data_IF_892720628047
#
_entry.id   IF_892720628047
#
_cell.length_a   1.000
_cell.length_b   1.000
_cell.length_c   1.000
_cell.angle_alpha   90.00
_cell.angle_beta   90.00
_cell.angle_gamma   90.00
#
_symmetry.space_group_name_H-M   'P 1'
#
loop_
_entity.id
_entity.type
_entity.pdbx_description
1 polymer ?
#
# COMPACT_ATOMS: atom_id res chain seq x y z
N UNK A 1 -8.29 9.51 -14.19
CA UNK A 1 -8.26 8.13 -13.83
C UNK A 1 -9.31 7.51 -13.72
N UNK A 2 -9.35 5.61 -14.01
CA UNK A 2 -10.54 4.57 -13.80
C UNK A 2 -10.55 4.78 -12.16
N UNK A 3 -11.89 4.59 -12.03
CA UNK A 3 -12.11 4.16 -10.73
C UNK A 3 -11.98 1.98 -9.93
N UNK A 4 -10.83 2.54 -9.00
CA UNK A 4 -10.78 1.68 -8.65
C UNK A 4 -10.87 1.02 -7.21
N UNK A 5 -10.92 0.01 -6.68
CA UNK A 5 -11.86 -0.45 -5.10
C UNK A 5 -10.29 -1.10 -5.19
N UNK A 6 -10.15 -1.03 -3.41
CA UNK A 6 -9.60 -1.68 -2.63
C UNK A 6 -10.13 -2.92 -1.76
N UNK A 7 -10.18 -3.98 -2.36
CA UNK A 7 -10.75 -5.28 -1.25
C UNK A 7 -9.86 -5.25 -0.17
N UNK A 8 -10.96 -4.77 0.75
CA UNK A 8 -10.26 -4.83 2.63
C UNK A 8 -10.64 -6.80 3.41
N UNK A 9 -10.78 -6.09 4.83
CA UNK A 9 -11.27 -6.94 5.18
C UNK A 9 -12.53 -7.79 5.06
N UNK A 10 -12.36 -9.09 4.80
CA UNK A 10 -13.32 -10.53 4.41
C UNK A 10 -13.58 -11.14 5.39
N UNK A 11 -14.79 -11.49 5.74
CA UNK A 11 -15.24 -12.04 7.32
C UNK A 11 -16.60 -12.53 6.86
N UNK A 12 -16.42 -14.09 7.59
CA UNK A 12 -17.53 -15.60 7.41
C UNK A 12 -17.27 -15.65 8.84
N UNK A 13 -18.76 -15.66 9.24
CA UNK A 13 -18.63 -16.09 10.83
C UNK A 13 -18.40 -17.70 10.64
N UNK A 14 -17.81 -18.41 12.06
CA UNK A 14 -17.56 -19.92 11.83
C UNK A 14 -18.40 -20.36 11.37
N UNK A 15 -20.04 -20.31 12.22
CA UNK A 15 -21.19 -21.28 11.68
C UNK A 15 -21.79 -21.33 10.46
N UNK A 16 -21.39 -20.41 9.43
CA UNK A 16 -21.38 -19.95 7.99
C UNK A 16 -20.10 -20.17 7.05
N UNK A 17 -19.40 -20.98 7.85
CA UNK A 17 -17.70 -21.11 6.86
C UNK A 17 -18.29 -22.41 5.97
N UNK A 18 -17.63 -22.52 4.59
CA UNK A 18 -18.25 -24.06 3.75
C UNK A 18 -19.39 -23.93 3.22
N UNK A 19 -20.38 -22.75 3.33
CA UNK A 19 -21.91 -22.44 2.80
C UNK A 19 -21.85 -21.53 1.94
N UNK A 20 -20.36 -21.22 1.08
CA UNK A 20 -20.72 -20.53 -0.35
C UNK A 20 -21.00 -19.25 -0.02
N UNK A 21 -21.37 -18.36 1.24
CA UNK A 21 -21.45 -16.98 1.16
C UNK A 21 -20.90 -16.37 0.69
N UNK A 22 -19.01 -16.55 1.30
CA UNK A 22 -17.96 -15.59 0.34
C UNK A 22 -18.43 -15.27 -0.84
N UNK A 23 -18.06 -16.63 -2.03
CA UNK A 23 -18.11 -16.35 -2.93
C UNK A 23 -19.37 -15.54 -3.40
N UNK A 24 -20.80 -15.72 -3.35
CA UNK A 24 -22.08 -14.86 -3.29
C UNK A 24 -21.77 -13.59 -2.96
N UNK A 25 -21.64 -13.65 -1.30
CA UNK A 25 -21.54 -12.27 -1.47
C UNK A 25 -20.14 -10.80 -2.43
N UNK A 26 -19.20 -11.73 -2.47
CA UNK A 26 -17.72 -10.98 -3.03
C UNK A 26 -18.49 -11.02 -4.46
N UNK A 27 -19.12 -11.73 -5.09
CA UNK A 27 -19.83 -11.52 -6.73
C UNK A 27 -21.17 -10.39 -7.19
N UNK A 28 -21.72 -10.37 -5.30
CA UNK A 28 -23.08 -9.56 -5.09
C UNK A 28 -21.95 -8.01 -5.10
N UNK A 29 -21.39 -8.15 -4.60
CA UNK A 29 -20.32 -6.58 -3.96
C UNK A 29 -19.78 -6.10 -5.66
N UNK A 30 -19.28 -7.45 -6.59
CA UNK A 30 -18.81 -7.17 -7.94
C UNK A 30 -19.74 -6.67 -8.55
N UNK A 31 -21.14 -7.28 -8.92
CA UNK A 31 -21.89 -6.39 -9.71
C UNK A 31 -22.20 -4.96 -9.22
N UNK A 32 -22.21 -4.78 -8.03
CA UNK A 32 -22.39 -3.74 -7.40
C UNK A 32 -21.55 -2.42 -8.23
N UNK A 33 -20.23 -2.95 -7.76
CA UNK A 33 -19.31 -2.18 -8.48
C UNK A 33 -18.92 -1.94 -9.70
N UNK A 34 -19.65 -2.56 -10.84
CA UNK A 34 -19.63 -2.50 -11.92
C UNK A 34 -21.13 -1.58 -12.38
N UNK A 35 -21.52 -1.48 -11.78
CA UNK A 35 -22.75 -0.44 -12.02
C UNK A 35 -22.43 1.06 -11.69
N UNK A 36 -21.55 0.93 -10.62
CA UNK A 36 -20.94 1.80 -9.83
C UNK A 36 -19.57 2.38 -10.79
N UNK A 37 -19.47 2.19 -11.80
CA UNK A 37 -18.13 2.17 -13.11
C UNK A 37 -17.15 1.84 -12.39
N UNK A 38 -16.81 1.08 -11.45
CA UNK A 38 -15.67 0.36 -11.00
C UNK A 38 -14.80 -0.38 -11.81
N UNK A 39 -13.70 -0.56 -12.26
CA UNK A 39 -13.07 -0.98 -13.76
C UNK A 39 -12.08 -2.23 -12.72
N UNK A 40 -11.57 -2.05 -11.63
CA UNK A 40 -10.95 -2.99 -10.68
C UNK A 40 -10.96 -3.03 -9.29
N UNK A 41 -10.58 -4.37 -9.14
CA UNK A 41 -10.39 -4.51 -7.41
C UNK A 41 -8.82 -4.72 -7.26
N UNK A 42 -8.55 -4.60 -6.34
CA UNK A 42 -7.31 -4.95 -6.17
C UNK A 42 -7.00 -5.40 -4.63
N UNK A 43 -6.38 -5.92 -4.12
CA UNK A 43 -5.93 -7.10 -2.78
C UNK A 43 -5.15 -7.35 -2.13
N UNK A 44 -4.50 -7.52 -1.35
CA UNK A 44 -3.69 -8.47 -0.54
C UNK A 44 -4.16 -9.88 0.22
N UNK A 45 -4.46 -10.42 -0.16
CA UNK A 45 -5.10 -11.31 0.18
C UNK A 45 -3.85 -12.50 1.15
N UNK A 46 -4.63 -13.04 2.10
CA UNK A 46 -3.46 -13.71 2.62
C UNK A 46 -3.30 -15.26 1.73
N UNK A 47 -2.26 -15.97 2.78
CA UNK A 47 -2.22 -17.38 2.31
C UNK A 47 -3.79 -18.39 2.09
N UNK A 48 -4.28 -17.99 3.01
CA UNK A 48 -5.89 -18.89 3.16
C UNK A 48 -6.39 -18.44 2.27
N UNK A 49 -6.74 -16.80 2.28
CA UNK A 49 -7.90 -16.29 1.48
C UNK A 49 -7.55 -16.39 -0.11
N UNK A 50 -5.90 -16.30 -0.51
CA UNK A 50 -5.82 -16.09 -1.61
C UNK A 50 -6.17 -17.34 -3.28
N UNK A 51 -6.25 -18.49 -2.09
CA UNK A 51 -6.98 -20.03 -2.87
C UNK A 51 -8.14 -19.17 -3.45
N UNK A 52 -9.10 -18.57 -2.46
CA UNK A 52 -10.85 -18.27 -2.56
C UNK A 52 -10.85 -17.40 -3.64
N UNK A 53 -10.04 -16.59 -3.68
CA UNK A 53 -9.72 -15.37 -4.57
C UNK A 53 -9.06 -15.49 -6.06
N UNK A 54 -8.43 -16.72 -5.93
CA UNK A 54 -8.08 -16.97 -7.87
C UNK A 54 -9.12 -18.06 -8.16
N UNK A 55 -9.12 -19.30 -7.30
CA UNK A 55 -10.06 -20.18 -7.51
C UNK A 55 -11.46 -20.28 -7.57
N UNK A 56 -12.02 -19.45 -6.72
CA UNK A 56 -13.43 -18.86 -6.93
C UNK A 56 -14.01 -17.54 -6.91
N UNK A 57 -13.15 -16.42 -7.63
CA UNK A 57 -13.62 -15.27 -7.91
C UNK A 57 -13.08 -14.50 -9.01
N UNK A 58 -12.32 -15.14 -9.94
CA UNK A 58 -11.50 -15.13 -11.36
C UNK A 58 -10.26 -14.13 -10.75
N UNK A 59 -9.78 -14.18 -9.28
CA UNK A 59 -8.64 -12.75 -8.97
C UNK A 59 -7.62 -13.49 -10.12
N UNK A 60 -6.37 -12.46 -10.56
CA UNK A 60 -4.90 -13.20 -11.52
C UNK A 60 -4.26 -12.33 -10.24
N UNK A 61 -2.40 -13.28 -10.10
CA UNK A 61 -1.82 -12.75 -9.73
C UNK A 61 -1.25 -11.76 -10.60
N UNK A 62 -0.84 -9.94 -9.66
CA UNK A 62 0.15 -9.53 -10.62
C UNK A 62 1.45 -9.19 -10.09
N UNK A 63 1.71 -9.00 -8.85
CA UNK A 63 3.15 -8.96 -8.32
C UNK A 63 2.71 -9.78 -6.78
N UNK A 64 4.01 -10.20 -6.41
CA UNK A 64 4.33 -10.42 -5.27
C UNK A 64 5.07 -9.78 -4.37
N UNK A 65 4.62 -8.84 -3.38
CA UNK A 65 5.34 -7.98 -2.70
C UNK A 65 6.50 -8.36 -1.98
N UNK A 66 7.52 -8.12 -1.95
CA UNK A 66 8.18 -8.53 -1.33
C UNK A 66 9.22 -7.89 0.07
N UNK A 67 9.20 -9.11 1.49
CA UNK A 67 9.56 -8.37 2.35
C UNK A 67 11.12 -8.68 2.44
N UNK A 68 11.56 -7.72 2.62
CA UNK A 68 13.22 -8.03 3.34
C UNK A 68 13.40 -7.72 4.52
N UNK A 69 14.20 -8.37 5.30
CA UNK A 69 15.17 -8.06 6.35
C UNK A 69 16.51 -7.96 6.23
N UNK A 70 17.25 -7.31 6.94
CA UNK A 70 18.49 -6.99 6.93
C UNK A 70 18.99 -6.91 8.18
N UNK A 71 20.18 -7.55 8.22
CA UNK A 71 20.91 -7.64 9.65
C UNK A 71 21.92 -6.15 9.90
N UNK A 72 21.48 -5.51 11.07
CA UNK A 72 22.28 -4.29 10.76
C UNK A 72 23.77 -4.72 11.27
N UNK A 73 23.88 -5.61 12.59
CA UNK A 73 25.32 -6.02 12.43
C UNK A 73 26.05 -6.41 11.79
N UNK A 74 25.69 -6.73 10.69
CA UNK A 74 26.99 -7.15 9.84
C UNK A 74 26.48 -6.27 8.50
N UNK A 75 26.08 -4.83 8.33
CA UNK A 75 25.66 -3.81 7.43
C UNK A 75 27.48 -3.02 7.53
N UNK A 76 28.12 -3.06 6.01
CA UNK A 76 28.77 -2.32 6.01
C UNK A 76 28.35 -1.04 5.58
N UNK A 77 29.22 -0.08 6.82
CA UNK A 77 28.36 1.44 6.05
C UNK A 77 29.64 1.72 5.36
N UNK A 78 29.29 2.66 4.60
CA UNK A 78 29.67 3.44 3.27
C UNK A 78 29.26 5.00 3.99
N UNK A 79 30.34 5.60 3.40
CA UNK A 79 30.32 7.35 3.97
C UNK A 79 29.28 7.78 2.93
N UNK A 80 28.22 7.99 3.43
CA UNK A 80 26.82 8.30 2.64
C UNK A 80 27.25 10.51 2.48
N UNK A 81 27.93 11.27 2.96
CA UNK A 81 28.25 12.41 2.92
C UNK A 81 27.98 13.35 1.97
N UNK A 82 27.63 12.41 0.85
CA UNK A 82 27.55 13.44 -0.23
C UNK A 82 25.54 14.02 -0.66
N UNK A 83 25.03 13.30 0.47
CA UNK A 83 23.65 13.27 0.65
C UNK A 83 23.04 14.06 1.79
N UNK A 84 22.40 15.12 1.38
CA UNK A 84 21.60 15.95 2.67
C UNK A 84 20.61 15.58 3.13
N UNK A 85 20.69 14.54 4.39
CA UNK A 85 19.64 13.86 4.52
C UNK A 85 18.40 14.64 5.80
N UNK A 86 17.45 14.73 5.55
CA UNK A 86 16.26 16.04 6.43
C UNK A 86 15.67 14.97 6.82
N UNK A 87 14.58 15.62 8.01
CA UNK A 87 13.45 14.74 8.46
C UNK A 87 12.24 15.63 7.86
N UNK A 88 11.16 15.00 7.10
CA UNK A 88 9.86 16.01 7.04
C UNK A 88 8.81 15.30 7.46
N UNK A 89 8.50 14.87 8.79
CA UNK A 89 7.46 14.21 9.41
C UNK A 89 6.41 14.82 8.82
N UNK A 90 6.16 16.28 8.43
CA UNK A 90 5.11 17.06 8.33
C UNK A 90 4.60 16.77 7.10
N UNK A 91 5.57 16.17 6.17
CA UNK A 91 5.42 16.03 4.30
C UNK A 91 5.05 17.38 3.72
N UNK A 92 5.98 18.27 4.05
CA UNK A 92 5.99 19.87 3.61
C UNK A 92 6.63 19.93 2.46
N UNK A 93 7.27 19.00 1.85
CA UNK A 93 8.17 19.24 0.74
C UNK A 93 7.08 18.84 -0.40
N UNK A 94 7.62 18.79 -1.92
CA UNK A 94 6.47 17.95 -3.48
C UNK A 94 6.98 16.86 -3.37
N UNK A 95 6.54 15.74 -3.30
CA UNK A 95 6.67 14.23 -3.49
C UNK A 95 6.40 14.01 -4.62
N UNK A 96 6.29 15.00 -5.59
CA UNK A 96 5.59 14.51 -6.95
C UNK A 96 6.41 13.37 -8.05
N UNK A 97 7.67 13.68 -7.56
CA UNK A 97 8.46 12.73 -8.31
C UNK A 97 8.09 11.74 -7.72
N UNK A 98 8.56 11.31 -6.72
CA UNK A 98 8.17 9.55 -6.05
C UNK A 98 6.87 9.19 -6.45
N UNK A 99 6.48 9.67 -6.36
CA UNK A 99 4.44 9.05 -7.05
C UNK A 99 4.52 9.45 -8.02
N UNK A 100 4.73 9.88 -9.66
CA UNK A 100 5.16 9.98 -10.58
C UNK A 100 6.11 9.16 -11.29
N UNK A 101 6.45 8.67 -11.13
CA UNK A 101 7.37 7.81 -11.49
C UNK A 101 7.37 6.32 -12.99
N UNK A 102 5.86 6.39 -13.58
CA UNK A 102 5.77 5.89 -14.32
C UNK A 102 4.87 4.28 -14.22
N UNK A 103 4.87 4.43 -12.93
CA UNK A 103 4.05 2.76 -12.31
C UNK A 103 2.69 2.79 -12.83
N UNK A 104 2.75 1.63 -13.45
CA UNK A 104 0.97 1.54 -13.86
C UNK A 104 0.10 1.22 -12.78
N UNK A 105 0.73 0.86 -11.52
CA UNK A 105 -0.45 0.91 -10.59
C UNK A 105 0.45 1.65 -9.23
N UNK A 106 -0.30 2.90 -8.73
CA UNK A 106 -0.02 3.49 -7.47
C UNK A 106 -1.39 3.91 -6.28
N UNK A 107 -1.08 3.33 -4.98
CA UNK A 107 -1.86 3.09 -4.21
C UNK A 107 -1.93 4.27 -3.30
N UNK A 108 -1.11 5.09 -3.35
CA UNK A 108 -0.57 6.61 -2.95
C UNK A 108 0.23 7.89 -4.06
N UNK A 109 -1.26 8.17 -4.71
CA UNK A 109 -1.50 8.60 -6.26
C UNK A 109 -0.88 10.50 -5.74
N UNK A 110 -0.77 10.88 -4.79
CA UNK A 110 -0.76 12.73 -4.45
C UNK A 110 0.09 12.02 -3.04
N UNK A 111 0.28 13.56 -2.67
CA UNK A 111 0.83 14.19 -1.46
C UNK A 111 -0.39 14.47 -0.21
N UNK A 112 -1.43 14.32 -0.76
CA UNK A 112 -2.58 14.44 0.16
C UNK A 112 -2.44 12.84 0.93
N UNK A 113 -2.42 11.59 -0.12
CA UNK A 113 -2.35 10.54 0.71
C UNK A 113 -1.54 10.32 1.47
N UNK A 114 -0.41 10.68 1.56
CA UNK A 114 0.96 10.62 2.21
C UNK A 114 0.57 11.17 3.50
N UNK A 115 0.28 12.46 3.42
CA UNK A 115 -0.19 13.59 4.69
C UNK A 115 -1.09 12.66 5.13
N UNK A 116 -2.20 12.28 5.03
CA UNK A 116 -3.41 11.69 5.43
C UNK A 116 -3.30 10.24 6.26
N UNK A 117 -2.26 9.75 5.75
CA UNK A 117 -1.85 8.60 6.18
C UNK A 117 -1.27 8.63 7.16
N UNK A 118 0.31 9.20 6.94
CA UNK A 118 1.41 9.04 7.93
C UNK A 118 1.17 10.72 9.09
N UNK A 119 0.69 11.41 8.89
CA UNK A 119 0.55 12.51 9.46
C UNK A 119 -0.91 12.51 10.09
N UNK A 120 -1.73 12.74 9.70
CA UNK A 120 -3.62 12.85 9.69
C UNK A 120 -4.57 11.96 11.01
N UNK A 121 -3.98 10.62 10.27
CA UNK A 121 -4.16 9.21 10.54
C UNK A 121 -3.29 8.46 10.82
N UNK A 122 -2.27 8.55 11.55
CA UNK A 122 -1.75 8.10 11.92
C UNK A 122 -2.02 6.32 13.18
N UNK A 123 -1.66 5.42 12.42
CA UNK A 123 -1.85 4.00 13.19
C UNK A 123 -0.55 3.75 14.37
N UNK A 124 0.84 4.25 13.91
CA UNK A 124 1.88 4.29 14.56
C UNK A 124 2.92 5.71 14.74
N UNK A 125 3.76 5.84 15.13
CA UNK A 125 4.71 6.56 15.38
C UNK A 125 5.44 6.25 13.87
N UNK A 126 5.68 6.77 13.52
CA UNK A 126 6.64 7.63 11.49
C UNK A 126 7.10 8.87 11.92
N UNK A 127 8.77 7.99 11.37
CA UNK A 127 9.31 9.50 11.03
C UNK A 127 9.71 8.91 9.64
N UNK A 128 9.88 9.96 9.12
CA UNK A 128 9.73 10.24 7.20
C UNK A 128 11.30 10.75 7.06
N UNK A 129 12.48 10.21 6.92
CA UNK A 129 13.84 10.70 5.71
C UNK A 129 13.82 10.93 4.57
N UNK A 130 13.94 12.08 4.43
CA UNK A 130 13.98 12.47 3.07
C UNK A 130 15.30 13.23 2.47
N UNK A 131 15.75 12.77 1.29
CA UNK A 131 16.86 13.14 0.61
C UNK A 131 16.67 14.42 -0.50
N UNK A 132 16.43 15.53 -0.28
CA UNK A 132 15.50 16.58 -0.84
C UNK A 132 16.24 17.98 -1.91
N UNK A 133 16.06 18.59 -2.72
CA UNK A 133 16.65 18.94 -3.70
C UNK A 133 15.44 20.11 -4.03
N UNK A 134 15.98 21.66 -3.68
CA UNK A 134 15.01 22.54 -4.68
C UNK A 134 13.21 22.30 -3.79
N UNK A 135 13.34 21.92 -3.00
CA UNK A 135 11.92 22.09 -2.34
C UNK A 135 11.26 20.33 -2.44
N UNK A 136 11.98 20.03 -3.73
CA UNK A 136 10.99 18.81 -3.90
C UNK A 136 11.95 17.16 -3.21
N UNK A 137 11.30 16.62 -2.76
CA UNK A 137 11.50 14.89 -2.18
C UNK A 137 12.26 14.43 -3.66
N UNK A 138 13.58 14.06 -3.60
CA UNK A 138 14.02 12.77 -4.48
C UNK A 138 14.36 11.30 -3.55
N UNK A 139 14.36 11.28 -2.63
CA UNK A 139 14.18 9.84 -1.87
C UNK A 139 13.76 9.91 -0.65
N UNK A 140 12.98 9.28 -0.23
CA UNK A 140 12.24 9.22 0.88
C UNK A 140 12.39 7.63 1.86
N UNK A 141 12.17 7.42 3.25
CA UNK A 141 12.14 6.33 3.73
C UNK A 141 11.30 6.84 4.84
N UNK A 142 10.58 5.76 5.12
CA UNK A 142 9.14 6.17 6.09
C UNK A 142 9.83 5.13 7.18
N UNK A 143 10.27 5.19 8.47
CA UNK A 143 10.46 4.18 9.03
C UNK A 143 9.08 4.29 10.31
N UNK A 144 8.97 3.18 11.10
CA UNK A 144 7.46 3.04 12.47
C UNK A 144 8.63 2.42 13.38
N UNK A 145 8.23 3.05 14.47
CA UNK A 145 8.66 2.64 15.78
C UNK A 145 8.25 2.02 16.52
N UNK A 146 8.32 0.64 16.89
CA UNK A 146 8.21 -0.62 17.15
C UNK A 146 8.19 -0.04 19.13
N UNK A 147 7.20 0.30 19.90
CA UNK A 147 7.35 0.10 20.97
C UNK A 147 7.58 -1.37 21.44
#
# INVERSE_FOLDING_TARGET
>A
CEKLALSMTTMTHPDFAGKGFFTKLANGVYEKMKESNYKTVLGFPNVNSHIGFVKKLGWKDIYEIPTLKLNLDNVRITDGSDFNIIEDNSFELDYSELLNNGNKINIYSNNESLIWRFKNNPINKYKNYVISKDGKALASIITKEFN
#
